data_IF_211599404514
#
_entry.id   IF_211599404514
#
_cell.length_a   1.000
_cell.length_b   1.000
_cell.length_c   1.000
_cell.angle_alpha   90.00
_cell.angle_beta   90.00
_cell.angle_gamma   90.00
#
_symmetry.space_group_name_H-M   'P 1'
#
loop_
_entity.id
_entity.type
_entity.pdbx_description
1 polymer ?
#
# COMPACT_ATOMS: atom_id res chain seq x y z
N UNK A 1 13.58 -10.31 9.52
CA UNK A 1 13.69 -9.23 9.28
C UNK A 1 14.10 -9.53 7.77
N UNK A 2 12.62 -8.73 7.14
CA UNK A 2 12.87 -8.88 5.37
C UNK A 2 13.39 -7.32 5.18
N UNK A 3 14.43 -7.79 4.40
CA UNK A 3 14.95 -6.66 3.46
C UNK A 3 14.03 -6.45 2.47
N UNK A 4 13.50 -5.22 2.11
CA UNK A 4 12.69 -4.64 1.40
C UNK A 4 13.36 -3.77 0.53
N UNK A 5 14.18 -4.00 -0.99
CA UNK A 5 15.42 -3.35 -1.40
C UNK A 5 13.87 -1.68 -2.00
N UNK A 6 14.78 -0.53 -1.65
CA UNK A 6 14.06 0.89 -2.48
C UNK A 6 14.55 0.44 -3.82
N UNK A 7 13.48 0.53 -4.57
CA UNK A 7 12.96 0.73 -5.90
C UNK A 7 12.26 2.30 -6.39
N UNK A 8 13.07 2.78 -7.56
CA UNK A 8 13.06 3.43 -8.12
C UNK A 8 11.57 3.24 -8.73
N UNK A 9 10.79 4.23 -8.56
CA UNK A 9 9.70 4.43 -9.66
C UNK A 9 9.94 4.71 -11.29
N UNK A 10 9.53 3.76 -11.88
CA UNK A 10 10.14 3.14 -13.52
C UNK A 10 9.15 4.55 -13.91
N UNK A 11 10.35 5.13 -15.32
CA UNK A 11 9.98 6.38 -15.66
C UNK A 11 8.60 6.40 -16.53
N UNK A 12 7.11 7.13 -15.91
CA UNK A 12 6.10 6.78 -16.70
C UNK A 12 5.36 8.21 -15.72
N UNK A 13 5.98 9.18 -15.89
CA UNK A 13 5.15 10.72 -15.30
C UNK A 13 6.18 11.35 -14.53
N UNK A 14 7.35 11.94 -15.44
CA UNK A 14 8.28 13.06 -14.18
C UNK A 14 7.40 14.15 -13.52
N UNK A 15 8.15 13.92 -12.26
CA UNK A 15 7.18 14.90 -11.40
C UNK A 15 7.41 14.29 -9.93
N UNK A 16 9.09 14.42 -9.52
CA UNK A 16 9.05 14.10 -8.38
C UNK A 16 8.64 13.46 -7.23
N UNK A 17 8.62 12.25 -7.86
CA UNK A 17 8.27 10.65 -6.96
C UNK A 17 9.82 10.22 -6.40
N UNK A 18 9.91 10.47 -5.62
CA UNK A 18 10.81 10.39 -4.51
C UNK A 18 10.67 8.44 -4.43
N UNK A 19 12.16 7.89 -3.41
CA UNK A 19 12.20 6.72 -3.47
C UNK A 19 11.35 5.89 -2.70
N UNK A 20 10.77 4.76 -3.12
CA UNK A 20 9.65 4.03 -3.04
C UNK A 20 10.18 3.22 -1.76
N UNK A 21 9.59 3.57 -0.37
CA UNK A 21 10.58 2.13 0.42
C UNK A 21 9.03 0.94 1.29
N UNK A 22 9.98 0.20 2.04
CA UNK A 22 8.81 -0.32 2.36
C UNK A 22 8.92 -0.38 3.69
N UNK A 23 8.15 0.56 4.70
CA UNK A 23 7.86 0.42 5.98
C UNK A 23 7.01 -0.05 6.81
N UNK A 24 6.76 -0.52 8.14
CA UNK A 24 5.86 -1.14 9.10
C UNK A 24 4.45 -0.29 8.79
N UNK A 25 2.89 -0.43 8.71
CA UNK A 25 2.10 -0.26 8.87
C UNK A 25 1.20 -0.04 10.00
N UNK A 26 1.07 1.35 10.34
CA UNK A 26 0.42 1.35 11.43
C UNK A 26 -1.00 1.48 11.88
N UNK A 27 -1.78 1.58 12.72
CA UNK A 27 -3.33 1.46 12.80
C UNK A 27 -3.94 2.57 11.78
N UNK A 28 -3.29 3.84 12.15
CA UNK A 28 -3.69 5.13 11.10
C UNK A 28 -3.68 4.68 9.55
N UNK A 29 -3.22 4.13 9.36
CA UNK A 29 -2.66 3.44 7.59
C UNK A 29 -4.12 2.55 7.08
N UNK A 30 -4.61 2.05 8.42
CA UNK A 30 -6.03 1.11 7.63
C UNK A 30 -6.61 2.06 6.61
N UNK A 31 -6.79 3.07 6.78
CA UNK A 31 -8.00 3.46 5.34
C UNK A 31 -7.42 3.46 4.11
N UNK A 32 -5.67 4.03 4.06
CA UNK A 32 -4.85 3.84 3.19
C UNK A 32 -4.94 2.22 2.52
N UNK A 33 -4.80 1.47 2.97
CA UNK A 33 -4.57 0.03 2.69
C UNK A 33 -5.52 -0.40 2.18
N UNK A 34 -7.04 0.01 3.24
CA UNK A 34 -8.34 -0.29 2.58
C UNK A 34 -8.42 -0.10 0.85
N UNK A 35 -8.05 1.44 0.85
CA UNK A 35 -7.75 2.39 -0.35
C UNK A 35 -7.34 1.17 -1.50
N UNK A 36 -6.36 0.70 -1.12
CA UNK A 36 -5.19 0.38 -2.13
C UNK A 36 -5.90 -0.77 -2.46
N UNK A 37 -6.68 -1.57 -1.51
CA UNK A 37 -6.53 -3.35 -2.42
C UNK A 37 -8.05 -2.91 -3.13
N UNK A 38 -9.04 -1.91 -2.48
CA UNK A 38 -10.02 -1.65 -3.33
C UNK A 38 -9.84 -0.77 -4.26
N UNK A 39 -9.28 -0.05 -5.18
CA UNK A 39 -8.40 0.46 -6.00
C UNK A 39 -7.90 -0.07 -6.80
N UNK A 40 -7.40 -1.49 -6.43
CA UNK A 40 -6.25 -2.08 -7.66
C UNK A 40 -7.32 -3.23 -8.61
N UNK A 41 -6.42 -2.94 -9.72
CA UNK A 41 -7.15 -3.18 -10.84
C UNK A 41 -7.50 -5.16 -11.37
N UNK A 42 -6.28 -5.55 -10.63
CA UNK A 42 -6.18 -7.13 -10.13
C UNK A 42 -8.00 -7.81 -9.58
N UNK A 43 -8.61 -6.84 -8.95
CA UNK A 43 -10.12 -7.10 -8.68
C UNK A 43 -11.38 -6.01 -9.61
N UNK A 44 -10.66 -6.14 -10.58
CA UNK A 44 -11.95 -5.24 -11.14
C UNK A 44 -12.56 -6.66 -12.01
N UNK A 45 -13.28 -5.95 -12.62
CA UNK A 45 -14.72 -7.00 -13.13
C UNK A 45 -15.25 -7.91 -12.70
N UNK A 46 -15.17 -9.46 -13.03
CA UNK A 46 -15.51 -10.68 -12.39
C UNK A 46 -15.02 -10.44 -10.65
N UNK A 47 -13.39 -10.08 -10.38
CA UNK A 47 -13.45 -10.20 -8.98
C UNK A 47 -13.70 -9.30 -8.16
N UNK A 48 -14.59 -8.13 -8.46
CA UNK A 48 -15.12 -7.03 -7.74
C UNK A 48 -15.96 -7.21 -6.97
N UNK A 49 -16.94 -8.09 -6.41
CA UNK A 49 -16.93 -8.28 -5.34
C UNK A 49 -16.48 -9.19 -4.12
N UNK A 50 -15.61 -9.54 -4.42
CA UNK A 50 -14.50 -9.68 -3.99
C UNK A 50 -13.88 -8.98 -2.52
N UNK A 51 -13.78 -7.98 -3.15
CA UNK A 51 -13.65 -6.51 -2.30
C UNK A 51 -14.20 -5.43 -1.66
N UNK A 52 -15.67 -6.54 -2.61
CA UNK A 52 -16.88 -5.38 -1.96
C UNK A 52 -16.83 -5.40 0.04
N UNK A 53 -16.93 -4.04 0.46
CA UNK A 53 -16.86 -4.42 1.84
C UNK A 53 -15.83 -4.46 2.81
N UNK A 54 -14.62 -4.72 2.07
CA UNK A 54 -13.48 -5.42 2.32
C UNK A 54 -13.14 -3.88 3.22
N UNK A 55 -12.29 -4.02 4.17
CA UNK A 55 -11.49 -3.15 5.04
C UNK A 55 -10.53 -3.25 6.05
N UNK A 56 -9.45 -3.16 5.85
CA UNK A 56 -8.37 -3.63 6.67
C UNK A 56 -8.61 -2.53 8.27
N UNK A 57 -9.03 -2.77 9.18
CA UNK A 57 -9.20 -2.46 10.82
C UNK A 57 -8.16 -1.79 11.15
N UNK A 58 -8.11 -1.16 12.20
CA UNK A 58 -6.63 -0.70 13.16
C UNK A 58 -6.03 -1.87 13.37
N UNK A 59 -7.06 -2.56 14.62
CA UNK A 59 -6.63 -3.59 15.50
C UNK A 59 -6.04 -5.25 14.77
N UNK A 60 -6.42 -4.93 13.35
CA UNK A 60 -5.98 -6.15 12.63
C UNK A 60 -4.30 -5.83 12.45
N UNK A 61 -3.68 -4.36 12.25
CA UNK A 61 -2.46 -4.12 11.68
C UNK A 61 -2.07 -4.25 12.97
N UNK A 62 -2.33 -3.48 13.38
CA UNK A 62 -1.89 -4.11 15.44
C UNK A 62 -1.20 -5.02 16.06
N UNK A 63 -2.62 -6.36 15.42
CA UNK A 63 -2.07 -7.92 15.69
C UNK A 63 -1.05 -8.61 14.74
N UNK A 64 -1.13 -7.96 13.81
CA UNK A 64 -0.37 -8.35 12.70
C UNK A 64 0.61 -7.80 12.06
N UNK A 65 2.06 -8.26 11.41
CA UNK A 65 3.10 -7.85 10.58
C UNK A 65 2.23 -7.39 9.48
N UNK A 66 1.91 -6.21 9.51
CA UNK A 66 1.66 -5.47 8.02
C UNK A 66 2.40 -4.62 7.48
N UNK A 67 3.17 -4.43 5.96
CA UNK A 67 3.98 -3.69 5.58
C UNK A 67 3.26 -2.63 4.56
N UNK A 68 3.63 -1.63 4.10
CA UNK A 68 3.51 -1.00 2.76
C UNK A 68 4.44 -0.25 2.54
N UNK A 69 4.38 -0.21 1.22
CA UNK A 69 5.01 1.01 0.29
C UNK A 69 4.89 2.43 0.32
N UNK A 70 5.65 3.25 0.53
CA UNK A 70 5.11 4.58 0.54
C UNK A 70 6.25 5.50 0.07
N UNK A 71 5.91 6.23 -0.53
CA UNK A 71 6.88 7.23 -1.60
C UNK A 71 7.19 7.81 -0.75
N UNK A 72 8.74 8.18 -0.86
CA UNK A 72 9.52 8.90 -0.06
C UNK A 72 10.10 10.41 -0.59
N UNK A 73 9.77 11.61 -0.32
CA UNK A 73 10.38 12.54 -0.90
C UNK A 73 12.09 12.72 -0.80
N UNK A 74 12.66 12.54 -1.93
CA UNK A 74 13.96 12.92 -2.21
C UNK A 74 14.36 14.30 -2.27
N UNK A 75 15.10 14.84 -1.53
CA UNK A 75 15.75 16.61 -1.33
C UNK A 75 16.88 16.78 -2.73
#
# INVERSE_FOLDING_TARGET
MVDVGVRRAGAGGAGRLGAVVVRRAEGRDARRLTRLVRSSRAYEGRYAAMVEGYRVGPDYIEAHQVFMAVAMDVG
#
